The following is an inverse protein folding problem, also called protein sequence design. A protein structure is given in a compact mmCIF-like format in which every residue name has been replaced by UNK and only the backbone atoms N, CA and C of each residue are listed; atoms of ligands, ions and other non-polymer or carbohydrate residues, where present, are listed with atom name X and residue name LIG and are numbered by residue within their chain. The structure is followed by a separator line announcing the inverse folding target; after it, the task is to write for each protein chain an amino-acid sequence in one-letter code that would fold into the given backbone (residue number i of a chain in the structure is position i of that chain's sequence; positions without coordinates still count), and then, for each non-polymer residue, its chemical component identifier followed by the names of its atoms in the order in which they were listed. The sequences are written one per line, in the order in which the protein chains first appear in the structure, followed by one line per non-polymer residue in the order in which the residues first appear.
data_IF_057049871213
#
_entry.id   IF_057049871213
#
_cell.length_a   1.000
_cell.length_b   1.000
_cell.length_c   1.000
_cell.angle_alpha   90.00
_cell.angle_beta   90.00
_cell.angle_gamma   90.00
#
_symmetry.space_group_name_H-M   'P 1'
#
loop_
_entity.id
_entity.type
_entity.pdbx_description
1 polymer ?
#
# COMPACT_ATOMS: atom_id res chain seq x y z
N UNK A 1 -1.67 -15.81 -21.29
CA UNK A 1 -1.34 -14.64 -21.01
C UNK A 1 0.10 -14.66 -21.91
N UNK A 2 0.63 -13.40 -22.11
CA UNK A 2 1.51 -13.61 -22.44
C UNK A 2 2.92 -13.61 -21.12
N UNK A 3 4.30 -13.61 -21.28
CA UNK A 3 5.26 -13.74 -20.42
C UNK A 3 5.55 -12.69 -19.42
N UNK A 4 5.16 -12.19 -17.97
CA UNK A 4 5.36 -11.42 -16.57
C UNK A 4 3.87 -10.79 -16.81
N UNK A 5 2.79 -11.29 -17.81
CA UNK A 5 1.06 -10.76 -17.33
C UNK A 5 0.82 -11.96 -16.52
N UNK A 6 0.05 -11.73 -15.74
CA UNK A 6 -0.39 -12.90 -14.70
C UNK A 6 -2.14 -12.41 -14.67
N UNK A 7 -3.17 -13.34 -14.78
CA UNK A 7 -4.47 -13.37 -14.66
C UNK A 7 -5.04 -14.74 -13.54
N UNK A 8 -5.17 -13.47 -12.44
CA UNK A 8 -5.82 -14.34 -11.16
C UNK A 8 -7.23 -14.10 -11.11
N UNK A 9 -8.10 -15.38 -10.78
CA UNK A 9 -9.31 -15.23 -10.94
C UNK A 9 -9.57 -16.22 -9.84
N UNK A 10 -10.08 -14.69 -8.97
CA UNK A 10 -10.65 -15.32 -7.22
C UNK A 10 -11.91 -15.95 -7.30
N UNK A 11 -12.53 -16.67 -7.80
CA UNK A 11 -14.07 -17.15 -7.80
C UNK A 11 -14.30 -16.94 -6.08
N UNK A 12 -15.49 -15.84 -5.84
CA UNK A 12 -16.22 -15.71 -4.64
C UNK A 12 -17.69 -15.67 -4.67
N UNK A 13 -18.67 -15.91 -4.25
CA UNK A 13 -19.60 -15.74 -4.38
C UNK A 13 -20.52 -15.10 -3.29
N UNK A 14 -20.21 -14.65 -2.24
CA UNK A 14 -20.78 -13.81 -1.20
C UNK A 14 -20.50 -12.39 -1.44
N UNK A 15 -19.82 -11.81 -2.71
CA UNK A 15 -20.22 -10.60 -2.67
C UNK A 15 -21.33 -10.29 -3.60
N UNK A 16 -21.63 -8.92 -3.62
CA UNK A 16 -23.00 -8.60 -5.09
C UNK A 16 -21.78 -7.93 -5.94
N UNK A 17 -20.74 -7.78 -5.98
CA UNK A 17 -20.06 -6.70 -6.73
C UNK A 17 -18.72 -8.03 -7.32
N UNK A 18 -18.72 -7.56 -8.93
CA UNK A 18 -17.33 -8.21 -9.32
C UNK A 18 -16.25 -7.06 -8.99
N UNK A 19 -15.02 -7.16 -8.62
CA UNK A 19 -13.58 -6.18 -8.81
C UNK A 19 -13.14 -6.80 -9.68
N UNK A 20 -12.29 -5.87 -10.03
CA UNK A 20 -11.57 -6.31 -11.15
C UNK A 20 -10.42 -5.17 -11.04
N UNK A 21 -9.24 -5.53 -11.54
CA UNK A 21 -7.99 -4.89 -10.98
C UNK A 21 -6.54 -5.31 -12.09
N UNK A 22 -6.32 -3.87 -12.69
CA UNK A 22 -4.85 -4.26 -13.10
C UNK A 22 -4.32 -3.34 -13.10
N UNK A 23 -2.94 -3.75 -12.49
CA UNK A 23 -1.33 -3.57 -11.88
C UNK A 23 -0.59 -3.67 -12.35
N UNK A 24 0.04 -2.44 -13.04
CA UNK A 24 1.59 -2.42 -13.84
C UNK A 24 2.54 -2.28 -12.15
N UNK A 25 3.21 -3.10 -12.62
CA UNK A 25 4.78 -3.12 -11.30
C UNK A 25 6.16 -3.22 -12.26
N UNK A 26 7.03 -1.85 -11.39
CA UNK A 26 7.96 -2.08 -11.51
C UNK A 26 8.70 -1.43 -10.66
N UNK A 27 10.20 -1.56 -10.29
CA UNK A 27 11.36 -0.93 -9.12
C UNK A 27 10.82 0.67 -9.09
N UNK A 28 10.70 0.67 -7.43
CA UNK A 28 10.79 2.14 -7.45
C UNK A 28 11.90 3.57 -8.14
N UNK A 29 11.85 4.10 -8.71
CA UNK A 29 12.82 5.06 -9.29
C UNK A 29 12.13 6.06 -9.69
N UNK A 30 13.43 6.98 -8.86
CA UNK A 30 12.52 8.38 -9.03
C UNK A 30 12.86 8.91 -10.50
N UNK A 31 13.10 8.48 -11.47
CA UNK A 31 13.27 8.26 -12.83
C UNK A 31 12.03 8.39 -13.41
N UNK A 32 11.38 7.39 -12.86
CA UNK A 32 9.82 6.64 -13.17
C UNK A 32 8.24 7.71 -12.53
N UNK A 33 8.86 7.63 -11.45
CA UNK A 33 7.77 8.14 -10.51
C UNK A 33 6.47 8.95 -10.71
N UNK A 34 7.31 10.10 -11.18
CA UNK A 34 6.77 11.60 -11.51
C UNK A 34 5.75 11.33 -12.63
N UNK A 35 6.59 10.16 -13.46
CA UNK A 35 5.28 9.96 -14.59
C UNK A 35 4.25 8.82 -14.05
N UNK A 36 4.57 8.09 -13.58
CA UNK A 36 3.90 6.83 -12.96
C UNK A 36 2.62 7.47 -12.02
N UNK A 37 2.44 8.62 -11.07
CA UNK A 37 1.80 9.15 -10.63
C UNK A 37 0.96 10.26 -11.71
N UNK A 38 1.49 10.57 -12.28
CA UNK A 38 0.95 11.43 -13.17
C UNK A 38 -0.19 10.42 -14.65
N UNK A 39 0.66 9.47 -14.50
CA UNK A 39 -0.36 8.49 -16.00
C UNK A 39 -1.59 7.88 -14.65
N UNK A 40 -1.35 8.00 -13.75
CA UNK A 40 -2.58 7.57 -12.67
C UNK A 40 -3.45 8.29 -12.88
N UNK A 41 -3.42 9.50 -12.86
CA UNK A 41 -4.28 10.68 -13.04
C UNK A 41 -4.99 10.80 -14.03
N UNK A 42 -4.25 10.99 -15.41
CA UNK A 42 -4.54 10.94 -16.49
C UNK A 42 -5.57 9.90 -17.22
N UNK A 43 -5.38 8.72 -16.74
CA UNK A 43 -6.49 7.12 -16.96
C UNK A 43 -7.79 7.13 -15.88
N UNK A 44 -8.29 7.76 -15.03
CA UNK A 44 -9.16 8.04 -14.35
C UNK A 44 -9.99 9.96 -14.99
N UNK A 45 -9.71 10.45 -15.70
CA UNK A 45 -9.83 11.71 -15.97
C UNK A 45 -10.79 11.27 -17.02
N UNK A 46 -9.76 11.13 -18.38
CA UNK A 46 -10.86 11.12 -19.83
C UNK A 46 -9.94 9.94 -20.66
N UNK A 47 -10.62 9.10 -21.45
CA UNK A 47 -9.89 8.61 -22.72
C UNK A 47 -10.38 9.10 -24.37
N UNK A 48 -9.51 8.29 -25.03
CA UNK A 48 -10.13 8.75 -26.38
C UNK A 48 -11.62 8.60 -27.28
N UNK A 49 -12.28 7.46 -26.58
CA UNK A 49 -13.62 7.51 -26.55
C UNK A 49 -14.39 8.31 -25.34
N UNK A 50 -14.29 8.67 -24.17
CA UNK A 50 -14.84 9.15 -23.22
C UNK A 50 -14.06 10.92 -22.82
N UNK A 51 -13.82 11.50 -23.43
CA UNK A 51 -13.40 12.69 -23.95
C UNK A 51 -13.28 13.84 -22.79
N UNK A 52 -14.70 13.66 -22.16
CA UNK A 52 -14.93 14.13 -20.69
C UNK A 52 -14.80 13.93 -19.96
N UNK A 53 -15.25 14.36 -18.50
CA UNK A 53 -15.61 13.60 -17.05
C UNK A 53 -17.03 13.51 -17.38
N UNK A 54 -17.93 14.59 -18.07
CA UNK A 54 -19.32 13.99 -17.59
C UNK A 54 -19.48 12.60 -18.69
N UNK A 55 -18.77 12.39 -19.75
CA UNK A 55 -19.15 11.13 -20.83
C UNK A 55 -18.48 10.34 -19.86
N UNK A 56 -17.15 10.19 -19.32
CA UNK A 56 -16.71 9.33 -18.72
C UNK A 56 -17.91 8.88 -17.47
N UNK A 57 -18.13 9.78 -16.37
CA UNK A 57 -18.89 9.35 -15.45
C UNK A 57 -20.59 8.92 -15.97
N UNK A 58 -21.02 9.13 -17.29
CA UNK A 58 -22.14 8.64 -18.16
C UNK A 58 -21.87 7.45 -17.90
N UNK A 59 -21.17 7.05 -18.65
CA UNK A 59 -20.80 5.70 -19.26
C UNK A 59 -20.39 4.82 -17.69
N UNK A 60 -19.98 4.92 -16.60
CA UNK A 60 -20.01 4.42 -15.47
C UNK A 60 -21.54 4.10 -14.63
N UNK A 61 -22.04 5.26 -15.10
CA UNK A 61 -23.29 4.97 -14.77
C UNK A 61 -24.49 4.19 -15.44
N UNK A 62 -24.47 3.97 -16.87
CA UNK A 62 -25.18 2.97 -17.61
C UNK A 62 -24.77 1.83 -17.13
N UNK A 63 -23.33 1.30 -17.00
CA UNK A 63 -23.08 0.22 -16.14
C UNK A 63 -23.47 0.34 -14.70
N UNK A 64 -24.75 0.54 -14.38
CA UNK A 64 -25.41 0.10 -13.08
C UNK A 64 -24.76 0.72 -11.80
N UNK A 65 -23.63 2.16 -12.43
CA UNK A 65 -23.13 2.66 -11.16
C UNK A 65 -21.81 2.50 -11.06
N UNK A 66 -21.25 1.39 -11.89
CA UNK A 66 -19.69 0.91 -11.81
C UNK A 66 -18.65 2.17 -11.06
N UNK A 67 -17.57 1.74 -10.17
CA UNK A 67 -16.89 2.85 -9.74
C UNK A 67 -15.65 2.15 -11.00
N UNK A 68 -14.80 3.30 -11.09
CA UNK A 68 -13.35 3.31 -12.03
C UNK A 68 -12.92 4.01 -10.91
N UNK A 69 -11.34 3.70 -9.97
CA UNK A 69 -10.51 4.52 -9.72
C UNK A 69 -9.16 4.12 -10.55
N UNK A 70 -7.83 4.96 -10.28
CA UNK A 70 -6.56 4.48 -10.50
C UNK A 70 -5.79 5.17 -9.11
N UNK A 71 -4.42 4.09 -8.90
CA UNK A 71 -4.19 4.98 -7.78
C UNK A 71 -2.34 4.01 -7.86
N UNK A 72 -1.68 4.71 -6.40
CA UNK A 72 -0.09 4.56 -6.82
C UNK A 72 0.29 3.92 -5.54
N UNK A 73 1.10 2.62 -4.99
CA UNK A 73 1.20 2.00 -4.20
C UNK A 73 2.63 1.71 -3.88
N UNK A 74 3.16 1.65 -2.68
CA UNK A 74 4.44 0.89 -2.86
C UNK A 74 4.15 -0.22 -2.06
N UNK A 75 4.94 -1.56 -2.17
CA UNK A 75 5.54 -2.18 -1.38
C UNK A 75 6.73 -3.12 -1.79
N UNK A 76 7.87 -2.81 -0.47
CA UNK A 76 8.53 -3.35 -0.70
C UNK A 76 9.32 -1.93 -1.50
N UNK A 77 9.97 -3.23 -3.00
CA UNK A 77 10.77 -2.32 -4.02
C UNK A 77 9.98 -1.93 -4.84
N UNK A 78 9.20 -1.91 -4.70
CA UNK A 78 7.83 -1.94 -5.95
C UNK A 78 7.12 -1.05 -5.80
N UNK A 79 7.10 -0.53 -7.45
CA UNK A 79 6.08 0.90 -6.88
C UNK A 79 4.58 0.38 -8.19
N UNK A 80 3.18 0.45 -7.34
CA UNK A 80 2.62 -0.05 -8.09
C UNK A 80 1.38 0.65 -8.52
N UNK A 81 0.99 0.63 -9.85
CA UNK A 81 -0.20 1.90 -10.38
C UNK A 81 -1.23 0.36 -10.93
N UNK A 82 -2.14 1.47 -10.12
CA UNK A 82 -3.21 0.28 -10.03
C UNK A 82 -4.59 0.68 -10.80
N UNK A 83 -5.11 0.09 -11.81
CA UNK A 83 -6.66 0.34 -12.14
C UNK A 83 -7.69 -0.64 -11.74
N UNK A 84 -8.35 0.23 -10.82
CA UNK A 84 -9.48 -0.70 -9.99
C UNK A 84 -10.74 -0.06 -10.51
N UNK A 85 -11.34 -1.29 -11.16
CA UNK A 85 -12.93 -1.42 -11.31
C UNK A 85 -14.20 -2.31 -10.39
N UNK A 86 -15.16 -1.70 -10.07
CA UNK A 86 -16.16 -2.76 -9.50
C UNK A 86 -17.50 -2.52 -10.37
N UNK A 87 -18.24 -3.51 -10.29
CA UNK A 87 -19.53 -3.48 -10.83
C UNK A 87 -20.56 -4.58 -9.96
N UNK A 88 -21.62 -4.10 -10.67
CA UNK A 88 -22.91 -5.11 -9.84
C UNK A 88 -22.80 -6.67 -10.95
N UNK A 89 -22.53 -7.30 -9.90
CA UNK A 89 -23.04 -8.99 -10.34
C UNK A 89 -23.74 -9.30 -11.49
N UNK A 90 -23.27 -9.72 -12.51
CA UNK A 90 -24.33 -9.70 -13.85
C UNK A 90 -25.30 -10.73 -13.80
N UNK A 91 -24.92 -11.47 -12.87
CA UNK A 91 -26.07 -12.07 -12.07
C UNK A 91 -27.46 -11.68 -11.83
N UNK A 92 -27.26 -10.64 -11.28
CA UNK A 92 -28.38 -9.72 -10.38
C UNK A 92 -28.97 -8.43 -11.44
N UNK A 93 -28.54 -8.54 -12.75
CA UNK A 93 -29.30 -7.37 -13.92
C UNK A 93 -29.41 -7.90 -14.99
N UNK A 94 -30.20 -7.61 -15.67
CA UNK A 94 -30.26 -7.85 -17.36
C UNK A 94 -29.40 -7.11 -18.18
N UNK A 95 -27.71 -7.19 -18.06
CA UNK A 95 -26.91 -6.44 -18.53
C UNK A 95 -26.06 -6.85 -17.84
N UNK A 96 -25.25 -7.14 -19.45
CA UNK A 96 -23.54 -7.59 -19.24
C UNK A 96 -22.52 -6.67 -18.36
N UNK A 97 -22.88 -6.38 -17.19
CA UNK A 97 -21.78 -5.79 -16.75
C UNK A 97 -20.51 -6.12 -16.93
N UNK A 98 -20.40 -7.29 -16.82
CA UNK A 98 -19.04 -7.47 -17.04
C UNK A 98 -18.05 -7.73 -18.33
N UNK A 99 -19.10 -7.79 -19.23
CA UNK A 99 -18.36 -7.52 -20.53
C UNK A 99 -18.02 -6.27 -20.93
N UNK A 100 -19.18 -5.49 -20.27
CA UNK A 100 -18.47 -3.82 -20.99
C UNK A 100 -17.57 -3.13 -19.66
N UNK A 101 -17.52 -3.59 -18.71
CA UNK A 101 -16.15 -3.10 -17.75
C UNK A 101 -15.15 -3.89 -18.19
N UNK A 102 -14.54 -4.81 -18.94
CA UNK A 102 -13.79 -5.53 -19.53
C UNK A 102 -13.40 -4.54 -20.72
N UNK A 103 -14.27 -4.08 -21.50
CA UNK A 103 -14.32 -3.52 -22.27
C UNK A 103 -14.16 -2.11 -22.37
N UNK A 104 -14.60 -1.39 -21.11
CA UNK A 104 -14.12 0.08 -20.23
C UNK A 104 -12.54 -0.18 -20.00
N UNK A 105 -12.23 -1.05 -19.37
CA UNK A 105 -10.42 -1.10 -19.03
C UNK A 105 -9.80 -1.10 -20.13
N UNK A 106 -10.26 -1.84 -21.18
CA UNK A 106 -9.49 -1.97 -22.61
C UNK A 106 -9.24 -0.73 -23.40
N UNK A 107 -10.59 -0.05 -23.14
CA UNK A 107 -10.23 1.43 -23.86
C UNK A 107 -9.20 2.31 -22.84
N UNK A 108 -9.84 1.99 -21.74
CA UNK A 108 -8.86 2.93 -20.12
C UNK A 108 -7.23 2.79 -20.72
N UNK A 109 -6.90 1.23 -20.80
CA UNK A 109 -5.39 0.85 -20.97
C UNK A 109 -4.91 1.41 -22.27
N UNK A 110 -5.92 0.76 -23.55
CA UNK A 110 -5.10 1.14 -24.56
C UNK A 110 -5.69 2.63 -25.83
N UNK A 111 -6.78 3.50 -25.61
CA UNK A 111 -7.05 4.30 -26.16
C UNK A 111 -7.16 5.31 -24.94
N UNK A 112 -5.80 6.06 -24.60
CA UNK A 112 -5.73 6.85 -23.19
C UNK A 112 -5.93 8.67 -24.57
N UNK A 113 -6.21 9.71 -23.57
CA UNK A 113 -6.92 10.77 -24.55
C UNK A 113 -5.83 11.54 -24.43
N UNK A 114 -4.96 10.72 -26.34
CA UNK A 114 -3.28 11.27 -27.00
C UNK A 114 -3.36 11.73 -28.26
N UNK A 115 -2.73 12.22 -28.07
CA UNK A 115 -2.70 12.62 -29.80
C UNK A 115 -0.91 13.44 -30.13
N UNK A 116 -0.36 13.09 -31.33
CA UNK A 116 0.38 13.40 -31.85
C UNK A 116 1.98 13.00 -31.18
N UNK A 117 1.61 12.04 -30.50
CA UNK A 117 2.90 11.38 -29.33
C UNK A 117 2.97 11.78 -28.29
N UNK A 118 2.09 12.21 -27.74
CA UNK A 118 2.00 13.12 -26.68
C UNK A 118 0.61 13.33 -25.55
N UNK A 119 0.31 12.94 -24.19
CA UNK A 119 -0.97 13.23 -23.77
C UNK A 119 -1.90 14.32 -24.26
N UNK A 120 -3.22 14.72 -24.05
CA UNK A 120 -3.72 15.86 -24.19
C UNK A 120 -3.17 16.88 -23.13
N UNK A 121 -2.80 17.71 -23.78
CA UNK A 121 -1.69 18.98 -22.75
C UNK A 121 -2.42 19.59 -21.98
N UNK A 122 -3.88 19.85 -22.41
CA UNK A 122 -5.15 20.76 -21.59
C UNK A 122 -5.67 19.77 -20.01
N UNK A 123 -5.94 18.62 -20.17
CA UNK A 123 -5.93 17.61 -19.18
C UNK A 123 -4.46 17.18 -18.44
N UNK A 124 -3.28 17.33 -19.06
CA UNK A 124 -1.99 17.10 -18.54
C UNK A 124 -2.33 18.18 -17.56
N UNK A 125 -2.00 19.41 -17.89
CA UNK A 125 -1.41 20.51 -17.12
C UNK A 125 -2.68 20.73 -15.78
N UNK A 126 -3.52 20.07 -16.05
CA UNK A 126 -4.72 20.39 -15.03
C UNK A 126 -4.46 19.49 -14.19
N UNK A 127 -4.77 18.26 -14.44
CA UNK A 127 -4.05 16.86 -13.68
C UNK A 127 -2.51 17.39 -12.38
N UNK A 128 -1.62 17.54 -13.71
CA UNK A 128 -0.41 18.19 -12.66
C UNK A 128 -0.59 19.25 -11.68
N UNK A 129 -1.57 20.20 -12.18
CA UNK A 129 -1.53 21.25 -11.25
C UNK A 129 -2.63 20.65 -9.86
N UNK A 130 -3.14 19.72 -9.99
CA UNK A 130 -4.49 19.06 -8.91
C UNK A 130 -3.45 18.59 -8.32
N UNK A 131 -2.23 17.68 -8.66
CA UNK A 131 -1.50 16.89 -8.02
C UNK A 131 -0.40 18.09 -7.34
N UNK A 132 0.12 18.99 -8.04
CA UNK A 132 0.69 19.65 -7.12
C UNK A 132 0.29 20.40 -5.73
N UNK A 133 -1.01 21.02 -5.99
CA UNK A 133 -1.88 21.44 -4.81
C UNK A 133 -2.26 20.33 -3.61
N UNK A 134 -2.38 19.03 -4.20
CA UNK A 134 -2.70 17.75 -3.33
C UNK A 134 -1.65 17.48 -2.21
N UNK A 135 -0.24 17.27 -3.08
CA UNK A 135 0.79 17.55 -2.32
C UNK A 135 1.69 18.51 -1.56
N UNK A 136 1.09 19.53 -1.55
CA UNK A 136 1.34 20.51 -1.10
C UNK A 136 0.56 20.35 0.07
N UNK A 137 -0.60 20.16 0.10
CA UNK A 137 -1.82 19.98 1.23
C UNK A 137 -1.24 19.05 1.92
N UNK A 138 -0.75 17.53 1.71
CA UNK A 138 -0.15 17.01 2.17
C UNK A 138 1.07 16.98 3.24
N UNK A 139 1.75 17.89 2.76
CA UNK A 139 2.82 18.69 3.40
C UNK A 139 2.63 19.78 4.39
N UNK A 140 1.44 19.92 4.81
CA UNK A 140 1.06 20.43 5.64
C UNK A 140 0.36 19.71 7.13
N UNK A 141 0.08 18.15 6.39
CA UNK A 141 -0.33 17.41 7.76
C UNK A 141 1.35 16.99 8.38
N UNK A 142 1.13 17.75 9.49
CA UNK A 142 2.62 17.57 10.25
C UNK A 142 2.96 15.81 10.70
N UNK A 143 1.72 14.91 10.83
CA UNK A 143 2.56 13.16 11.15
C UNK A 143 3.11 12.94 9.48
N UNK A 144 2.44 13.85 8.36
CA UNK A 144 3.03 13.60 6.99
C UNK A 144 4.50 13.47 6.69
N UNK A 145 4.44 15.25 7.14
CA UNK A 145 6.11 15.75 6.98
C UNK A 145 7.07 14.56 7.99
N UNK A 146 6.56 14.70 9.08
CA UNK A 146 7.70 13.91 10.23
C UNK A 146 7.85 12.27 9.46
N UNK A 147 6.95 11.99 9.10
CA UNK A 147 7.22 10.52 8.85
C UNK A 147 8.07 10.59 6.91
N UNK A 148 7.83 11.46 6.26
CA UNK A 148 8.63 11.72 5.05
C UNK A 148 10.19 12.27 5.73
N UNK A 149 10.24 12.97 6.65
CA UNK A 149 11.83 13.13 7.28
C UNK A 149 11.99 12.01 8.07
N UNK A 150 11.19 11.06 8.78
CA UNK A 150 12.12 10.03 8.94
C UNK A 150 12.23 8.80 7.89
N UNK A 151 11.77 8.31 6.90
CA UNK A 151 12.12 8.05 5.77
C UNK A 151 13.05 8.22 5.24
N UNK A 152 13.66 9.50 5.06
CA UNK A 152 14.67 10.22 4.54
C UNK A 152 16.10 9.56 5.12
N UNK A 153 15.73 9.65 7.05
CA UNK A 153 16.39 9.37 7.44
C UNK A 153 16.93 7.79 7.32
N UNK A 154 16.09 7.03 7.53
CA UNK A 154 15.84 5.53 7.54
C UNK A 154 16.74 4.68 6.36
N UNK A 155 16.09 5.52 5.42
CA UNK A 155 16.62 4.69 4.26
C UNK A 155 17.91 4.65 3.31
N UNK A 156 18.94 3.95 3.23
CA UNK A 156 19.69 4.04 2.70
C UNK A 156 19.66 4.21 1.11
N UNK A 157 18.61 3.47 0.17
CA UNK A 157 18.52 3.83 -0.62
C UNK A 157 17.30 5.27 -1.27
N UNK A 158 17.48 6.75 -1.68
CA UNK A 158 16.93 7.52 -1.97
C UNK A 158 15.58 7.06 -2.52
N UNK A 159 15.36 6.09 -3.75
CA UNK A 159 14.12 5.99 -3.72
C UNK A 159 13.51 5.52 -2.99
N UNK A 160 13.72 4.26 -1.67
CA UNK A 160 13.07 4.06 -1.19
C UNK A 160 12.51 5.02 0.06
N UNK A 161 13.22 5.94 0.01
CA UNK A 161 13.13 6.81 0.96
C UNK A 161 11.57 7.74 0.38
N UNK A 162 11.17 8.35 -1.11
CA UNK A 162 10.12 8.55 -1.51
C UNK A 162 9.01 7.78 -1.31
N UNK A 163 8.01 8.77 -1.44
CA UNK A 163 6.64 8.48 -1.14
C UNK A 163 5.94 7.85 -2.27
N UNK A 164 4.77 6.84 -2.46
CA UNK A 164 4.52 6.33 -3.42
C UNK A 164 3.97 7.27 -4.33
N UNK A 165 3.42 8.20 -3.64
CA UNK A 165 2.20 9.42 -4.64
C UNK A 165 3.32 10.09 -5.28
N UNK A 166 4.96 10.30 -5.23
CA UNK A 166 6.12 11.25 -5.56
C UNK A 166 6.04 12.72 -4.88
N UNK A 167 7.00 13.59 -5.23
CA UNK A 167 7.45 14.84 -4.14
C UNK A 167 6.75 15.55 -5.49
N UNK A 168 6.45 17.21 -5.00
CA UNK A 168 6.62 18.16 -6.17
C UNK A 168 7.54 18.39 -6.87
N UNK A 169 8.40 18.37 -6.99
CA UNK A 169 9.99 18.42 -7.99
C UNK A 169 9.95 17.13 -8.96
N UNK A 170 9.71 16.00 -8.45
CA UNK A 170 9.30 14.80 -9.37
C UNK A 170 8.44 15.27 -10.54
N UNK A 171 7.06 15.98 -9.70
CA UNK A 171 5.76 15.71 -10.58
C UNK A 171 6.29 17.33 -11.70
N UNK A 172 6.43 18.56 -11.14
CA UNK A 172 6.51 20.05 -11.75
C UNK A 172 7.27 19.41 -13.37
N UNK A 173 8.93 18.85 -12.99
CA UNK A 173 9.75 18.56 -13.77
C UNK A 173 8.78 18.03 -15.37
N UNK A 174 8.61 17.41 -15.23
CA UNK A 174 7.27 16.21 -15.97
C UNK A 174 6.09 17.16 -17.08
N UNK A 175 6.64 16.44 -18.27
CA UNK A 175 5.60 16.86 -19.71
C UNK A 175 5.10 16.04 -20.35
N UNK A 176 3.82 16.47 -21.16
CA UNK A 176 3.24 15.31 -21.58
C UNK A 176 3.46 14.58 -22.92
N UNK A 177 4.89 14.93 -23.22
CA UNK A 177 5.42 13.52 -24.31
C UNK A 177 5.86 12.84 -23.43
N UNK A 178 6.97 13.60 -22.80
CA UNK A 178 8.11 12.24 -21.98
C UNK A 178 6.81 11.33 -20.74
N UNK A 179 5.74 11.52 -20.35
CA UNK A 179 4.69 11.12 -19.95
C UNK A 179 4.24 9.70 -20.86
N UNK A 180 3.68 10.40 -22.49
CA UNK A 180 3.52 9.39 -22.93
C UNK A 180 4.11 8.20 -23.20
N UNK A 181 5.93 8.76 -23.95
CA UNK A 181 6.45 7.84 -24.31
C UNK A 181 6.83 6.89 -23.17
N UNK A 182 6.76 7.77 -21.73
CA UNK A 182 6.76 6.22 -20.79
C UNK A 182 5.90 5.21 -20.49
N UNK A 183 4.55 6.15 -20.67
CA UNK A 183 3.05 5.17 -20.83
C UNK A 183 3.43 4.10 -21.67
N UNK A 184 4.10 4.26 -22.77
CA UNK A 184 4.27 3.36 -23.96
C UNK A 184 4.77 2.28 -23.52
N UNK A 185 6.33 2.41 -22.99
CA UNK A 185 7.24 1.49 -22.19
C UNK A 185 6.57 0.90 -21.06
N UNK A 186 6.21 1.57 -20.28
CA UNK A 186 5.42 0.76 -19.00
C UNK A 186 4.18 -0.09 -19.76
N UNK A 187 3.28 0.13 -21.07
CA UNK A 187 2.68 -1.01 -21.70
C UNK A 187 2.98 -2.52 -21.73
N UNK A 188 4.40 -2.25 -22.63
CA UNK A 188 5.21 -2.97 -22.73
C UNK A 188 6.59 -4.03 -21.86
N UNK A 189 7.09 -3.23 -20.97
CA UNK A 189 7.95 -3.60 -19.93
C UNK A 189 7.40 -3.50 -18.51
N UNK A 190 6.43 -2.90 -18.04
CA UNK A 190 6.04 -3.29 -16.45
C UNK A 190 5.13 -4.95 -16.72
N UNK A 191 5.62 -5.44 -15.11
CA UNK A 191 5.02 -6.93 -14.94
C UNK A 191 3.57 -6.32 -14.86
N UNK A 192 2.44 -7.43 -15.67
CA UNK A 192 1.18 -6.97 -15.41
C UNK A 192 0.35 -8.30 -14.36
N UNK A 193 -0.08 -7.58 -13.65
CA UNK A 193 -1.16 -8.30 -12.76
C UNK A 193 -2.38 -8.07 -13.10
N UNK A 194 -3.58 -9.19 -13.48
CA UNK A 194 -4.89 -8.97 -13.28
C UNK A 194 -5.64 -9.50 -12.32
N UNK A 195 -6.60 -9.28 -11.57
CA UNK A 195 -7.51 -9.84 -10.51
C UNK A 195 -8.48 -9.18 -11.51
N UNK A 196 -9.29 -11.06 -10.95
CA UNK A 196 -10.85 -10.60 -11.30
C UNK A 196 -11.50 -11.28 -9.96
N UNK A 197 -12.27 -10.85 -9.27
CA UNK A 197 -12.74 -10.87 -7.83
C UNK A 197 -14.36 -11.03 -8.10
N UNK A 198 -14.82 -12.46 -7.68
CA UNK A 198 -15.98 -12.58 -7.76
C UNK A 198 -16.95 -13.88 -8.43
N UNK A 199 -18.28 -14.23 -8.15
CA UNK A 199 -18.80 -15.02 -9.24
C UNK A 199 -18.67 -15.16 -10.55
N UNK A 200 -17.56 -15.17 -11.19
CA UNK A 200 -17.66 -15.06 -12.43
C UNK A 200 -17.36 -16.50 -13.64
N UNK A 201 -17.35 -16.75 -14.73
CA UNK A 201 -17.46 -17.72 -15.96
C UNK A 201 -15.56 -17.76 -15.84
N UNK A 202 -14.43 -18.62 -15.64
CA UNK A 202 -13.34 -18.45 -15.89
C UNK A 202 -13.09 -18.49 -16.87
N UNK A 203 -13.72 -19.10 -17.79
CA UNK A 203 -13.15 -19.23 -19.32
C UNK A 203 -13.36 -18.18 -20.07
N UNK A 204 -14.55 -17.41 -19.93
CA UNK A 204 -15.13 -15.98 -20.20
C UNK A 204 -14.10 -14.75 -20.05
N UNK A 205 -13.55 -15.31 -18.92
CA UNK A 205 -12.55 -14.36 -18.42
C UNK A 205 -11.10 -13.84 -18.80
N UNK A 206 -10.43 -15.01 -19.19
CA UNK A 206 -9.37 -16.08 -20.00
C UNK A 206 -9.32 -15.55 -21.28
N UNK A 207 -10.69 -15.49 -22.41
CA UNK A 207 -11.07 -15.42 -23.39
C UNK A 207 -11.10 -13.65 -23.61
N UNK A 208 -11.68 -13.32 -22.98
CA UNK A 208 -11.87 -11.70 -22.74
C UNK A 208 -10.64 -10.68 -22.76
N UNK A 209 -9.77 -11.19 -21.41
CA UNK A 209 -8.57 -10.81 -21.26
C UNK A 209 -7.40 -11.18 -22.21
N UNK A 210 -6.94 -12.13 -22.41
CA UNK A 210 -6.58 -12.44 -23.91
C UNK A 210 -6.50 -11.32 -24.86
N UNK A 211 -7.57 -11.05 -25.56
CA UNK A 211 -7.90 -10.09 -26.56
C UNK A 211 -7.12 -8.45 -25.76
N UNK A 212 -6.77 -8.29 -24.99
CA UNK A 212 -5.79 -7.40 -24.71
C UNK A 212 -4.46 -7.84 -25.38
N UNK A 213 -3.92 -8.32 -25.71
CA UNK A 213 -2.89 -8.83 -26.55
C UNK A 213 -1.19 -7.94 -25.94
N UNK A 214 -1.50 -8.15 -24.45
CA UNK A 214 -0.04 -8.19 -23.99
C UNK A 214 0.72 -8.59 -24.56
N UNK A 215 2.42 -7.71 -24.61
CA UNK A 215 3.81 -8.95 -25.07
C UNK A 215 3.94 -9.78 -24.11
N UNK A 216 5.10 -10.52 -24.51
CA UNK A 216 6.05 -10.98 -23.49
C UNK A 216 7.46 -10.20 -22.84
N UNK A 217 7.25 -9.94 -21.27
CA UNK A 217 8.31 -9.09 -20.77
C UNK A 217 8.94 -9.60 -19.98
N UNK A 218 10.30 -9.36 -19.35
CA UNK A 218 11.13 -9.95 -18.32
C UNK A 218 10.23 -9.27 -16.81
N UNK A 219 10.59 -10.20 -15.86
CA UNK A 219 10.00 -9.09 -14.25
C UNK A 219 10.99 -9.63 -13.44
N UNK A 220 11.13 -8.65 -12.85
CA UNK A 220 11.77 -8.93 -11.38
C UNK A 220 11.13 -9.48 -10.71
N UNK A 221 11.08 -10.68 -9.99
CA UNK A 221 10.64 -11.38 -9.06
C UNK A 221 10.85 -10.53 -7.31
N UNK A 222 12.14 -10.16 -7.57
CA UNK A 222 12.54 -9.40 -6.16
C UNK A 222 11.70 -7.89 -5.68
N UNK A 223 11.04 -8.53 -4.26
CA UNK A 223 10.07 -7.62 -3.72
C UNK A 223 10.84 -6.55 -2.39
N UNK A 224 11.24 -7.99 -1.75
CA UNK A 224 11.95 -7.32 -0.50
C UNK A 224 13.27 -6.04 -0.58
N UNK A 225 13.12 -5.55 0.33
CA UNK A 225 14.29 -4.76 0.33
C UNK A 225 14.62 -4.29 1.27
N UNK A 226 15.63 -5.09 1.78
CA UNK A 226 16.97 -4.57 2.65
C UNK A 226 18.64 -3.60 2.53
N UNK A 227 18.76 -3.64 4.23
CA UNK A 227 19.73 -2.72 3.93
C UNK A 227 20.86 -2.74 4.71
N UNK A 228 22.11 -2.42 5.19
CA UNK A 228 23.09 -2.69 6.57
C UNK A 228 22.55 -1.36 7.76
N UNK A 229 22.49 -2.44 8.63
CA UNK A 229 22.49 -1.66 9.80
C UNK A 229 23.45 -0.13 9.84
N UNK A 230 22.97 0.76 10.28
CA UNK A 230 23.32 1.98 10.24
C UNK A 230 23.33 2.90 11.93
N UNK A 231 24.29 4.25 11.84
CA UNK A 231 24.25 4.32 13.02
C UNK A 231 23.18 5.45 13.30
N UNK A 232 22.62 5.45 14.54
CA UNK A 232 21.58 6.12 14.89
C UNK A 232 21.45 7.55 14.83
N UNK A 233 20.37 8.21 13.95
CA UNK A 233 20.44 9.50 14.16
C UNK A 233 19.17 10.29 14.36
N UNK A 234 19.57 11.65 14.70
CA UNK A 234 18.29 12.32 15.45
C UNK A 234 18.36 13.85 14.73
N UNK A 235 16.69 14.04 14.45
CA UNK A 235 16.89 15.19 13.82
C UNK A 235 15.25 16.15 13.95
N UNK A 236 16.00 17.29 14.96
CA UNK A 236 14.62 18.37 15.39
C UNK A 236 14.59 19.39 14.36
N UNK A 237 13.06 19.32 13.83
CA UNK A 237 12.57 20.75 12.69
C UNK A 237 11.22 21.60 13.77
N UNK A 238 12.27 22.63 14.14
CA UNK A 238 11.12 23.56 14.95
C UNK A 238 10.65 24.44 13.73
N UNK A 239 9.47 24.26 14.85
CA UNK A 239 8.08 24.59 14.27
C UNK A 239 7.04 26.05 15.00
N UNK A 240 6.60 26.79 14.85
CA UNK A 240 5.49 27.55 15.59
C UNK A 240 3.71 26.37 15.26
N UNK A 241 3.95 25.65 16.20
CA UNK A 241 2.88 24.58 15.77
C UNK A 241 2.35 24.13 17.43
N UNK A 242 1.15 23.95 17.76
CA UNK A 242 0.57 23.68 19.05
C UNK A 242 1.28 22.55 19.57
N UNK A 243 1.35 21.41 18.29
CA UNK A 243 1.41 19.86 18.47
C UNK A 243 2.79 19.47 18.44
N UNK A 244 3.60 18.87 18.78
CA UNK A 244 4.82 17.96 18.14
C UNK A 244 4.52 16.50 18.02
N UNK A 245 5.21 16.40 16.49
CA UNK A 245 5.41 14.68 16.53
C UNK A 245 6.50 14.29 16.31
N UNK A 246 6.61 13.39 17.57
CA UNK A 246 7.50 12.45 17.75
C UNK A 246 7.99 10.89 17.17
N UNK A 247 8.66 10.50 16.44
CA UNK A 247 8.90 9.59 15.71
C UNK A 247 10.22 8.79 15.72
N UNK A 248 10.30 7.18 15.75
CA UNK A 248 11.45 6.76 16.04
C UNK A 248 11.18 5.87 14.61
N UNK A 249 12.45 5.20 14.44
CA UNK A 249 12.82 4.31 13.31
C UNK A 249 13.59 2.79 13.85
N UNK A 250 12.87 1.59 13.24
CA UNK A 250 13.97 0.61 13.63
C UNK A 250 14.20 -0.27 12.86
N UNK A 251 15.19 -0.66 12.09
CA UNK A 251 15.44 -1.38 11.43
C UNK A 251 15.66 -3.06 12.09
N UNK A 252 14.37 -4.17 11.51
CA UNK A 252 13.54 -5.02 11.75
C UNK A 252 13.94 -6.35 10.84
N UNK A 253 15.18 -6.90 11.22
CA UNK A 253 15.56 -8.50 10.23
C UNK A 253 14.45 -9.19 9.90
N UNK A 254 12.72 -8.97 10.05
CA UNK A 254 12.32 -10.19 10.29
C UNK A 254 11.11 -9.98 8.95
N UNK A 255 11.52 -10.49 7.61
CA UNK A 255 10.38 -10.49 6.19
C UNK A 255 9.09 -11.15 6.33
N UNK A 256 8.45 -10.55 5.60
CA UNK A 256 7.03 -11.62 4.95
C UNK A 256 7.20 -13.10 5.37
N UNK A 257 6.42 -13.62 6.37
CA UNK A 257 6.24 -15.48 5.82
C UNK A 257 7.69 -15.81 6.45
N UNK A 258 8.66 -15.32 7.16
CA UNK A 258 9.18 -15.78 8.11
C UNK A 258 9.04 -16.40 9.18
N UNK A 259 10.06 -17.37 9.44
CA UNK A 259 9.18 -18.10 11.13
C UNK A 259 9.08 -17.14 12.20
N UNK A 260 9.34 -16.36 12.37
CA UNK A 260 9.04 -14.77 13.60
C UNK A 260 8.05 -13.85 12.78
N UNK A 261 7.49 -13.79 11.50
CA UNK A 261 6.72 -13.25 11.40
C UNK A 261 5.13 -12.92 12.32
N UNK A 262 5.14 -14.29 12.35
CA UNK A 262 3.68 -13.99 13.68
C UNK A 262 4.36 -13.31 14.79
N UNK A 263 5.00 -13.81 15.62
CA UNK A 263 6.08 -13.57 16.68
C UNK A 263 5.97 -11.79 16.51
N UNK A 264 6.19 -11.21 15.10
CA UNK A 264 6.46 -9.61 15.05
C UNK A 264 4.98 -8.96 15.19
N UNK A 265 4.09 -9.63 14.28
CA UNK A 265 2.69 -9.25 14.72
C UNK A 265 2.10 -9.20 15.78
N UNK A 266 2.29 -9.95 16.68
CA UNK A 266 1.84 -10.31 18.08
C UNK A 266 2.62 -9.25 19.10
N UNK A 267 3.71 -9.09 18.91
CA UNK A 267 5.05 -7.92 19.40
C UNK A 267 4.33 -6.50 18.76
N UNK A 268 4.49 -6.47 17.85
CA UNK A 268 4.05 -5.06 17.63
C UNK A 268 2.71 -4.41 17.91
N UNK A 269 1.66 -5.62 17.98
CA UNK A 269 0.26 -5.27 18.80
C UNK A 269 0.22 -4.92 19.96
N UNK A 270 0.75 -5.92 21.12
CA UNK A 270 1.20 -5.59 22.32
C UNK A 270 2.24 -3.74 22.67
N UNK A 271 2.73 -3.84 21.52
CA UNK A 271 3.93 -2.69 21.59
C UNK A 271 2.36 -1.09 21.37
N UNK A 272 2.20 -1.17 20.44
CA UNK A 272 1.53 0.12 19.75
C UNK A 272 0.54 -0.42 18.84
N UNK A 273 0.21 -1.22 18.16
CA UNK A 273 -0.72 -1.33 17.26
C UNK A 273 -2.32 -1.74 17.45
N UNK A 274 -2.66 -1.75 18.76
CA UNK A 274 -4.03 -1.75 19.80
C UNK A 274 -4.16 -0.83 20.66
N UNK A 275 -5.13 -0.56 21.04
CA UNK A 275 -5.95 -0.07 22.23
C UNK A 275 -5.44 -0.27 23.27
N UNK A 276 -5.36 -1.65 23.43
CA UNK A 276 -4.51 -2.09 24.55
C UNK A 276 -3.29 -2.81 24.57
N UNK A 277 -2.80 -1.99 23.81
CA UNK A 277 -1.20 -2.01 23.55
C UNK A 277 -0.03 -1.25 24.79
N UNK A 278 0.98 -1.64 25.03
CA UNK A 278 1.50 -1.08 25.89
C UNK A 278 2.14 0.35 26.25
N UNK A 279 1.83 1.21 24.90
CA UNK A 279 2.37 2.26 24.15
C UNK A 279 0.94 3.62 24.85
N UNK A 280 -0.44 2.41 24.39
CA UNK A 280 -1.86 3.23 24.53
C UNK A 280 -1.99 3.60 25.77
N UNK A 281 -1.49 2.39 26.41
CA UNK A 281 -2.19 2.21 27.93
C UNK A 281 -1.38 3.00 28.36
N UNK A 282 0.08 2.85 28.46
CA UNK A 282 0.67 3.45 29.72
C UNK A 282 1.26 5.26 29.29
N UNK A 283 1.61 5.49 27.88
CA UNK A 283 1.92 7.00 27.49
C UNK A 283 0.80 7.68 27.25
N UNK A 284 -0.67 7.10 26.87
CA UNK A 284 -1.37 7.90 26.39
C UNK A 284 -2.56 7.73 27.78
N UNK A 285 -2.74 7.00 28.22
CA UNK A 285 -4.04 6.60 29.03
C UNK A 285 -3.39 7.30 30.40
N UNK A 286 -2.52 6.49 30.78
CA UNK A 286 -2.14 6.21 32.45
C UNK A 286 -1.45 7.90 31.94
N UNK A 287 -0.21 7.88 31.48
CA UNK A 287 0.33 9.00 32.00
C UNK A 287 -0.22 10.31 31.15
N UNK A 288 -0.88 10.41 30.11
CA UNK A 288 -1.67 11.62 29.43
C UNK A 288 -0.56 12.33 28.63
N UNK A 289 0.35 11.92 28.14
CA UNK A 289 1.69 12.40 27.43
C UNK A 289 1.54 12.57 26.16
N UNK A 290 0.32 11.70 25.56
CA UNK A 290 0.63 11.60 23.76
C UNK A 290 -0.96 11.60 23.62
N UNK A 291 -1.73 12.30 22.78
CA UNK A 291 -2.90 12.41 22.11
C UNK A 291 -2.77 11.53 21.07
N UNK A 292 -2.15 11.03 20.32
CA UNK A 292 -1.83 9.91 19.87
C UNK A 292 -0.83 9.36 19.80
N UNK A 293 -0.89 7.70 19.43
CA UNK A 293 0.34 7.29 19.87
C UNK A 293 0.37 5.66 18.81
N UNK A 294 1.23 5.11 18.30
CA UNK A 294 0.79 3.65 17.78
C UNK A 294 2.36 3.62 17.39
N UNK A 295 2.39 2.09 16.62
CA UNK A 295 3.98 1.39 16.37
C UNK A 295 3.35 0.53 15.06
N UNK A 296 3.92 0.59 13.70
CA UNK A 296 3.44 -0.21 12.44
C UNK A 296 4.94 -0.60 12.27
N UNK A 297 4.63 -1.69 11.03
CA UNK A 297 6.00 -2.36 10.42
C UNK A 297 5.57 -2.06 8.95
N UNK A 298 6.79 -2.28 8.29
CA UNK A 298 6.72 -3.18 6.75
C UNK A 298 7.48 -4.08 6.70
N UNK A 299 7.22 -5.28 6.47
CA UNK A 299 7.76 -6.52 6.21
C UNK A 299 9.11 -6.73 5.27
N UNK A 300 8.23 -5.97 4.23
CA UNK A 300 9.22 -5.98 2.90
C UNK A 300 10.38 -5.16 2.79
N UNK A 301 10.04 -4.07 3.83
CA UNK A 301 11.13 -3.24 3.92
C UNK A 301 11.96 -3.03 5.14
N UNK A 302 11.84 -4.11 6.04
CA UNK A 302 12.10 -4.20 7.23
C UNK A 302 12.05 -3.04 8.25
N UNK A 303 11.32 -2.03 7.97
CA UNK A 303 10.79 -1.01 8.82
C UNK A 303 9.82 -0.98 9.76
N UNK A 304 10.37 -0.61 11.12
CA UNK A 304 9.26 -0.55 12.10
C UNK A 304 8.95 0.75 12.95
N UNK A 305 7.86 1.91 12.65
CA UNK A 305 7.76 3.02 13.37
C UNK A 305 7.03 2.93 14.39
N UNK A 306 7.66 3.96 15.19
CA UNK A 306 6.63 3.99 16.47
C UNK A 306 6.36 5.82 16.54
N UNK A 307 5.28 6.32 16.74
CA UNK A 307 4.86 8.07 15.98
C UNK A 307 3.84 8.24 17.25
N UNK A 308 4.15 9.43 17.61
CA UNK A 308 3.23 10.04 18.74
C UNK A 308 3.21 11.62 18.59
N UNK A 309 2.13 11.82 18.67
CA UNK A 309 1.52 13.22 19.16
C UNK A 309 1.46 13.35 20.32
N UNK A 310 2.43 14.47 20.89
CA UNK A 310 2.67 15.13 22.19
C UNK A 310 2.77 16.63 22.30
N UNK A 311 2.71 17.32 23.58
CA UNK A 311 3.33 18.59 23.97
C UNK A 311 4.66 19.01 23.96
N UNK A 312 5.21 20.28 23.52
CA UNK A 312 6.78 20.00 23.20
C UNK A 312 6.89 19.74 24.74
N UNK A 313 6.56 20.07 25.84
CA UNK A 313 7.20 20.53 26.91
C UNK A 313 7.37 18.86 27.58
N UNK A 314 6.41 17.65 26.81
CA UNK A 314 6.39 16.35 27.60
C UNK A 314 7.67 15.51 27.02
N UNK A 315 8.18 16.27 25.87
CA UNK A 315 9.24 15.81 25.52
C UNK A 315 10.14 14.67 26.12
N UNK A 316 11.17 15.00 26.57
CA UNK A 316 11.64 13.91 27.60
C UNK A 316 10.99 13.31 28.02
N UNK A 317 9.96 13.01 28.61
CA UNK A 317 9.36 12.04 29.66
C UNK A 317 8.85 11.07 28.94
N UNK A 318 8.16 11.85 27.29
CA UNK A 318 6.96 10.88 26.44
C UNK A 318 8.12 9.67 26.14
N UNK A 319 9.13 10.44 25.36
CA UNK A 319 10.31 9.58 25.01
C UNK A 319 11.29 8.48 26.05
N UNK A 320 11.49 8.86 27.00
CA UNK A 320 11.67 7.83 28.19
C UNK A 320 10.69 6.89 28.17
N UNK A 321 9.58 7.04 28.42
CA UNK A 321 8.07 6.14 28.81
C UNK A 321 8.23 5.09 27.42
N UNK A 322 8.37 5.93 26.00
CA UNK A 322 7.97 5.35 24.88
C UNK A 322 9.37 3.71 24.81
N UNK A 323 10.32 4.41 25.15
CA UNK A 323 11.57 3.52 25.33
C UNK A 323 11.54 2.56 26.37
N UNK A 324 10.79 2.42 27.59
CA UNK A 324 10.39 1.82 28.70
C UNK A 324 9.39 1.00 28.13
N UNK A 325 8.45 0.92 27.50
CA UNK A 325 7.32 0.23 27.01
C UNK A 325 8.29 -1.06 25.72
N UNK A 326 9.47 -0.39 25.04
CA UNK A 326 9.60 -1.55 24.08
C UNK A 326 10.40 -2.23 25.22
N UNK A 327 11.83 -2.08 26.48
CA UNK A 327 12.32 -2.55 27.34
C UNK A 327 11.80 -3.60 27.86
N UNK A 328 10.34 -2.82 28.18
CA UNK A 328 9.05 -3.74 28.96
C UNK A 328 9.35 -5.16 27.80
N UNK A 329 8.86 -5.29 26.85
CA UNK A 329 8.50 -6.15 26.12
C UNK A 329 9.96 -7.45 26.07
N UNK A 330 10.96 -6.45 25.96
CA UNK A 330 12.60 -7.27 25.61
C UNK A 330 12.77 -7.67 26.64
N UNK A 331 12.10 -7.28 27.87
CA UNK A 331 12.55 -7.92 29.77
C UNK A 331 11.51 -9.24 29.52
N UNK A 332 10.44 -9.21 28.54
CA UNK A 332 9.65 -10.48 29.49
C UNK A 332 8.07 -9.34 30.32
N UNK A 333 8.06 -8.35 30.42
CA UNK A 333 7.50 -7.65 31.73
C UNK A 333 6.02 -7.19 30.66
N UNK A 334 5.41 -8.08 30.58
CA UNK A 334 3.86 -8.55 30.10
C UNK A 334 3.30 -9.60 30.24
N UNK A 335 1.79 -9.54 30.51
CA UNK A 335 0.69 -10.68 31.38
C UNK A 335 0.40 -11.97 29.73
N UNK A 336 0.29 -13.11 30.20
CA UNK A 336 -0.25 -14.12 29.14
C UNK A 336 -1.44 -13.54 28.82
N UNK A 337 -2.32 -13.12 29.73
CA UNK A 337 -3.61 -11.57 28.99
C UNK A 337 -3.48 -11.12 27.97
N UNK A 338 -2.61 -10.20 28.30
CA UNK A 338 -1.86 -9.06 27.05
C UNK A 338 -2.22 -9.69 25.78
N UNK A 339 -0.84 -10.83 25.48
CA UNK A 339 -0.53 -11.59 24.47
C UNK A 339 -2.04 -12.60 23.98
N UNK A 340 -3.09 -12.77 24.76
CA UNK A 340 -4.07 -13.06 24.34
C UNK A 340 -5.06 -12.57 23.77
N UNK A 341 -5.08 -11.15 24.42
CA UNK A 341 -6.07 -10.53 24.10
C UNK A 341 -5.50 -9.90 22.20
N UNK A 342 -4.09 -9.57 22.15
CA UNK A 342 -3.38 -9.31 20.89
C UNK A 342 -3.71 -10.71 19.71
N UNK A 343 -3.46 -11.63 20.34
CA UNK A 343 -4.29 -12.86 19.38
C UNK A 343 -5.00 -13.06 18.82
N UNK A 344 -6.45 -12.35 19.86
CA UNK A 344 -7.63 -12.34 19.71
C UNK A 344 -7.81 -11.62 18.49
N UNK A 345 -6.97 -10.13 19.20
CA UNK A 345 -7.55 -9.04 17.62
C UNK A 345 -6.80 -9.35 16.76
N UNK A 346 -5.67 -10.15 16.32
CA UNK A 346 -5.09 -10.75 15.47
C UNK A 346 -5.94 -11.41 14.37
N UNK A 347 -6.79 -12.25 14.71
CA UNK A 347 -7.34 -13.12 15.05
C UNK A 347 -8.87 -12.45 13.92
N UNK A 348 -9.31 -11.89 14.76
CA UNK A 348 -10.54 -10.86 14.46
C UNK A 348 -9.98 -10.35 13.29
N UNK A 349 -8.98 -9.10 13.14
CA UNK A 349 -8.47 -8.46 12.04
C UNK A 349 -8.76 -9.75 11.01
N UNK A 350 -7.78 -10.63 10.92
CA UNK A 350 -8.07 -11.54 9.59
C UNK A 350 -9.33 -12.03 8.97
N UNK A 351 -10.55 -12.48 10.11
CA UNK A 351 -11.64 -12.81 9.69
C UNK A 351 -12.70 -11.89 8.74
N UNK A 352 -12.33 -10.39 9.79
CA UNK A 352 -13.17 -9.13 9.07
C UNK A 352 -12.28 -8.84 7.45
N UNK A 353 -10.91 -9.50 7.65
CA UNK A 353 -10.09 -8.78 6.40
C UNK A 353 -10.92 -10.32 4.98
N UNK A 354 -11.33 -10.68 5.38
CA UNK A 354 -11.98 -12.03 4.55
C UNK A 354 -12.85 -10.83 4.08
N UNK A 355 -14.08 -10.29 4.45
CA UNK A 355 -15.43 -10.02 3.65
C UNK A 355 -14.84 -8.16 3.06
N UNK A 356 -13.30 -8.29 3.16
CA UNK A 356 -13.20 -7.19 2.56
C UNK A 356 -12.32 -7.66 0.60
N UNK A 357 -12.94 -7.00 -0.50
CA UNK A 357 -12.64 -7.57 -1.12
C UNK A 357 -11.43 -7.00 -2.40
N UNK A 358 -10.89 -5.73 -1.51
CA UNK A 358 -9.67 -5.23 -1.64
C UNK A 358 -8.41 -5.80 -0.80
N UNK A 359 -9.01 -6.42 0.43
CA UNK A 359 -8.13 -6.67 1.35
C UNK A 359 -7.62 -8.71 0.42
N UNK A 360 -8.92 -9.42 0.05
CA UNK A 360 -8.40 -10.59 -0.63
C UNK A 360 -7.65 -10.42 -1.97
N UNK A 361 -8.15 -9.29 -3.06
CA UNK A 361 -6.68 -9.29 -3.91
C UNK A 361 -5.57 -9.14 -3.06
N UNK A 362 -4.90 -8.37 -2.35
CA UNK A 362 -3.88 -7.55 -1.70
C UNK A 362 -3.40 -9.23 -1.12
N UNK A 363 -4.06 -9.98 -0.68
CA UNK A 363 -3.22 -11.25 0.21
C UNK A 363 -3.20 -12.40 -1.54
N UNK A 364 -4.36 -12.49 -2.51
CA UNK A 364 -3.89 -13.11 -3.73
C UNK A 364 -2.21 -12.83 -4.02
N UNK A 365 -2.60 -11.44 -4.35
CA UNK A 365 -1.28 -10.93 -4.51
C UNK A 365 -0.07 -10.81 -4.41
N UNK A 366 0.28 -11.07 -2.67
CA UNK A 366 1.26 -11.29 -1.75
C UNK A 366 1.54 -13.01 -2.13
N UNK A 367 0.45 -14.05 -2.15
CA UNK A 367 0.62 -15.32 -2.16
C UNK A 367 1.02 -15.47 -3.52
N UNK A 368 0.79 -14.91 -5.03
CA UNK A 368 1.40 -15.07 -6.15
C UNK A 368 2.70 -14.47 -6.44
N UNK A 369 3.50 -13.35 -5.54
CA UNK A 369 5.01 -12.82 -5.56
C UNK A 369 5.61 -13.87 -4.66
N UNK A 370 5.25 -14.43 -3.74
CA UNK A 370 5.95 -15.53 -2.67
C UNK A 370 4.83 -16.47 -2.18
N UNK A 371 4.71 -17.46 -3.05
CA UNK A 371 4.04 -18.63 -2.91
C UNK A 371 4.67 -19.71 -1.97
N UNK A 372 5.72 -20.00 -1.55
CA UNK A 372 6.50 -20.70 -0.45
C UNK A 372 6.42 -20.05 0.36
N UNK A 373 5.84 -18.81 1.10
CA UNK A 373 5.71 -17.96 2.21
C UNK A 373 4.46 -17.99 2.57
N UNK A 374 3.71 -17.94 1.92
CA UNK A 374 1.80 -17.64 1.69
C UNK A 374 1.64 -18.71 2.61
N UNK A 375 1.10 -18.49 4.06
CA UNK A 375 0.27 -19.52 4.92
C UNK A 375 -1.37 -18.97 4.62
N UNK A 376 -1.35 -20.67 4.53
CA UNK A 376 -3.35 -20.76 4.20
C UNK A 376 -3.97 -20.25 5.37
N UNK A 377 -5.10 -20.11 5.45
CA UNK A 377 -5.98 -19.47 7.06
C UNK A 377 -6.10 -20.43 7.83
N UNK A 378 -5.98 -21.78 7.83
CA UNK A 378 -5.76 -22.78 9.29
C UNK A 378 -4.47 -22.52 9.75
N UNK A 379 -3.25 -22.40 8.60
CA UNK A 379 -2.00 -22.37 9.22
C UNK A 379 -1.76 -21.46 9.73
N UNK A 380 -2.22 -20.05 9.11
CA UNK A 380 -1.73 -18.99 9.71
C UNK A 380 -2.62 -19.19 11.69
N UNK A 381 -4.01 -19.59 11.72
CA UNK A 381 -4.47 -19.54 12.90
C UNK A 381 -3.43 -20.06 14.15
N UNK A 382 -3.01 -21.45 13.47
CA UNK A 382 -2.49 -22.36 14.36
C UNK A 382 -1.24 -21.83 14.50
N UNK A 383 -0.31 -21.51 13.33
CA UNK A 383 0.78 -20.57 13.86
C UNK A 383 0.90 -19.22 14.55
N UNK A 384 -0.12 -18.42 14.58
CA UNK A 384 -0.66 -17.28 15.60
C UNK A 384 -0.84 -17.82 16.97
N UNK A 385 -1.19 -19.21 17.25
CA UNK A 385 -1.89 -19.60 18.37
C UNK A 385 0.07 -19.91 18.92
N UNK A 386 0.52 -20.35 18.46
CA UNK A 386 1.73 -21.16 18.88
C UNK A 386 2.54 -20.12 18.86
N UNK A 387 2.59 -18.90 19.17
CA UNK A 387 3.35 -17.82 19.61
C UNK A 387 4.19 -17.72 20.67
N UNK A 388 4.93 -17.89 21.02
CA UNK A 388 5.25 -18.15 22.72
C UNK A 388 5.75 -17.05 23.10
N UNK A 389 5.74 -16.69 24.61
CA UNK A 389 6.59 -15.17 24.93
C UNK A 389 7.72 -15.16 24.77
N UNK A 390 8.90 -16.92 24.05
CA UNK A 390 10.19 -16.24 23.95
C UNK A 390 10.78 -15.94 22.60
N UNK A 391 9.43 -16.15 21.74
CA UNK A 391 9.26 -15.90 20.49
C UNK A 391 9.27 -14.02 20.66
N UNK A 392 8.45 -13.21 21.45
CA UNK A 392 7.98 -12.15 21.27
C UNK A 392 9.11 -11.07 22.02
N UNK A 393 9.72 -11.85 23.09
CA UNK A 393 11.06 -11.52 24.02
C UNK A 393 12.01 -11.07 22.67
N UNK A 394 12.28 -12.61 21.67
CA UNK A 394 13.28 -12.35 20.54
C UNK A 394 13.71 -11.62 19.46
N UNK A 395 12.06 -11.53 19.36
CA UNK A 395 11.88 -10.36 18.01
C UNK A 395 11.93 -8.96 18.74
N UNK A 396 11.15 -8.71 19.30
CA UNK A 396 11.47 -7.48 20.20
C UNK A 396 13.26 -7.11 20.44
N UNK A 397 13.97 -7.56 20.84
CA UNK A 397 15.69 -7.68 21.26
C UNK A 397 16.06 -7.86 19.80
N UNK A 398 15.41 -7.98 18.54
CA UNK A 398 15.72 -7.94 16.90
C UNK A 398 16.06 -6.53 16.43
N UNK A 399 15.13 -5.60 17.47
CA UNK A 399 15.18 -4.46 17.07
C UNK A 399 16.21 -3.58 17.16
N UNK A 400 16.74 -2.80 15.89
CA UNK A 400 17.26 -1.80 15.92
C UNK A 400 17.36 -0.21 15.96
N UNK A 401 17.55 0.55 16.95
CA UNK A 401 16.98 2.02 16.66
C UNK A 401 18.45 2.19 15.61
N UNK A 402 17.29 3.28 14.79
CA UNK A 402 18.10 3.94 13.35
C UNK A 402 18.20 5.53 13.45
#
# INVERSE_FOLDING_TARGET
MADGVMLHLIKESKFKTVRLMVRFREEMSADTLGKRVLISNMLESTNAVYQTGKDFSRKLSEMYGASFTTGVAKKGKQHLLSLNMSIVNPKLVDFDTLGAAVDFLKIAIFQPDAANGQFNPEIFKREQRNLLHYLASMNDDRSYYASRQLANLFFEDENQALPSVGTSELIAKENPKAVFEYYQKMLTDNAIDIFVLGDVDEKRMIERFSDFNFTDRAVSKEISYQQSLTESSVVTDEKEVAQSILQFAYQMPIAYGDKNYLALQVMNGLLGGFAHSKLFTNVREKASLAYSISSTFDSFTGFLKIAAGIDVENYEEAKSLIFEQLEAIKSGDFTELEVEQTKTMLRNAYFVGQDSPSNTIELEYVKALIPDKFLPMSEFLNALESVSKADLISVAKSLNLQ
#
